data_IF_360527224463
#
_entry.id   IF_360527224463
#
_cell.length_a   1.000
_cell.length_b   1.000
_cell.length_c   1.000
_cell.angle_alpha   90.00
_cell.angle_beta   90.00
_cell.angle_gamma   90.00
#
_symmetry.space_group_name_H-M   'P 1'
#
loop_
_entity.id
_entity.type
_entity.pdbx_description
1 polymer ?
#
# COMPACT_ATOMS: atom_id res chain seq x y z
N UNK A 1 -5.22 4.40 -0.55
CA UNK A 1 -4.36 3.57 -1.70
C UNK A 1 -5.24 4.23 -3.07
N UNK A 2 -4.54 3.67 -3.91
CA UNK A 2 -4.13 3.74 -5.84
C UNK A 2 -5.39 3.35 -6.39
N UNK A 3 -4.83 2.96 -8.00
CA UNK A 3 -5.14 1.99 -9.12
C UNK A 3 -5.40 0.34 -8.23
N UNK A 4 -4.11 0.20 -7.41
CA UNK A 4 -3.84 -1.95 -6.84
C UNK A 4 -5.41 -1.31 -6.02
N UNK A 5 -5.21 -0.74 -5.12
CA UNK A 5 -6.14 -0.74 -4.15
C UNK A 5 -7.95 -0.97 -4.73
N UNK A 6 -8.47 0.41 -5.60
CA UNK A 6 -9.04 0.44 -6.49
C UNK A 6 -9.10 -0.82 -7.07
N UNK A 7 -9.06 -1.57 -8.25
CA UNK A 7 -8.91 -2.53 -8.94
C UNK A 7 -9.16 -4.01 -8.25
N UNK A 8 -8.48 -4.07 -7.03
CA UNK A 8 -8.73 -5.14 -5.96
C UNK A 8 -10.41 -5.00 -5.37
N UNK A 9 -11.34 -3.92 -6.04
CA UNK A 9 -12.88 -4.29 -4.94
C UNK A 9 -13.39 -4.57 -6.47
N UNK A 10 -13.07 -4.17 -7.57
CA UNK A 10 -13.52 -4.32 -8.94
C UNK A 10 -13.30 -6.47 -9.55
N UNK A 11 -11.93 -6.70 -9.23
CA UNK A 11 -11.74 -8.10 -9.46
C UNK A 11 -11.82 -8.73 -8.32
N UNK A 12 -12.00 -8.94 -6.97
CA UNK A 12 -12.41 -9.61 -5.79
C UNK A 12 -13.35 -8.85 -5.38
N UNK A 13 -14.49 -8.46 -5.74
CA UNK A 13 -15.39 -8.08 -4.94
C UNK A 13 -16.19 -9.16 -3.57
N UNK A 14 -16.05 -10.23 -3.75
CA UNK A 14 -15.90 -10.81 -2.50
C UNK A 14 -15.45 -10.59 -1.57
N UNK A 15 -14.11 -9.53 -1.53
CA UNK A 15 -13.38 -9.47 -0.40
C UNK A 15 -14.11 -8.60 0.13
N UNK A 16 -14.76 -7.60 -0.14
CA UNK A 16 -14.92 -6.42 0.51
C UNK A 16 -16.90 -6.77 0.38
N UNK A 17 -17.31 -7.83 0.51
CA UNK A 17 -18.97 -7.87 0.53
C UNK A 17 -19.49 -8.25 1.45
N UNK A 18 -18.78 -8.62 2.58
CA UNK A 18 -19.60 -8.48 3.90
C UNK A 18 -19.46 -6.90 4.59
N UNK A 19 -19.31 -6.08 3.77
CA UNK A 19 -18.90 -4.73 4.54
C UNK A 19 -17.74 -4.65 5.79
N UNK A 20 -16.78 -5.40 5.68
CA UNK A 20 -15.76 -5.93 7.03
C UNK A 20 -15.02 -4.61 6.54
N UNK A 21 -14.59 -4.44 5.38
CA UNK A 21 -13.31 -3.91 4.12
C UNK A 21 -14.26 -2.64 3.53
N UNK A 22 -13.78 -1.53 3.58
CA UNK A 22 -14.23 -0.44 2.60
C UNK A 22 -12.91 -0.26 2.25
N UNK A 23 -13.78 -0.04 0.86
CA UNK A 23 -11.92 0.15 -0.34
C UNK A 23 -12.65 1.77 -0.73
N UNK A 24 -11.16 2.14 -0.30
CA UNK A 24 -10.81 4.13 -0.34
C UNK A 24 -9.90 3.80 -2.03
N UNK A 25 -9.49 2.95 -2.78
CA UNK A 25 -8.51 3.28 -3.80
C UNK A 25 -9.22 4.35 -4.80
N UNK A 26 -8.17 5.28 -4.89
CA UNK A 26 -8.08 5.91 -6.21
C UNK A 26 -6.99 6.30 -7.37
N UNK A 27 -7.42 5.15 -8.64
CA UNK A 27 -6.47 5.26 -9.41
C UNK A 27 -5.32 6.40 -10.21
N UNK A 28 -4.12 6.03 -10.13
CA UNK A 28 -3.15 7.23 -10.36
C UNK A 28 -2.65 8.26 -9.23
N UNK A 29 -3.35 8.35 -8.11
CA UNK A 29 -3.65 8.91 -7.08
C UNK A 29 -2.24 8.76 -6.18
N UNK A 30 -1.11 10.27 -5.84
CA UNK A 30 0.10 9.94 -5.61
C UNK A 30 -0.24 10.14 -3.75
N UNK A 31 0.78 10.17 -2.54
CA UNK A 31 0.79 10.34 -1.39
C UNK A 31 0.03 11.56 -1.16
N UNK A 32 0.88 12.73 -1.28
CA UNK A 32 0.33 14.04 -1.19
C UNK A 32 -1.30 14.07 -1.77
N UNK A 33 -2.15 13.31 -2.96
CA UNK A 33 -3.43 13.54 -2.48
C UNK A 33 -4.14 12.67 -1.90
N UNK A 34 -3.87 11.40 -1.15
CA UNK A 34 -4.25 10.63 -0.48
C UNK A 34 -4.32 11.30 0.90
N UNK A 35 -3.04 11.89 1.08
CA UNK A 35 -2.78 12.73 2.79
C UNK A 35 -3.75 14.17 2.81
N UNK A 36 -4.39 14.65 1.60
CA UNK A 36 -5.22 15.87 1.41
C UNK A 36 -7.09 15.06 1.87
N UNK A 37 -7.24 13.58 0.92
CA UNK A 37 -8.24 13.24 1.53
C UNK A 37 -8.88 12.56 2.50
N UNK A 38 -7.62 12.43 2.99
CA UNK A 38 -7.43 11.16 4.52
C UNK A 38 -8.08 11.29 5.63
N UNK A 39 -8.65 12.63 5.96
CA UNK A 39 -9.90 13.07 6.91
C UNK A 39 -11.29 12.59 6.25
N UNK A 40 -11.49 13.12 5.48
CA UNK A 40 -13.12 12.42 4.78
C UNK A 40 -12.75 11.04 4.36
N UNK A 41 -11.87 10.21 3.91
CA UNK A 41 -11.99 9.04 3.40
C UNK A 41 -11.63 7.56 4.41
N UNK A 42 -10.79 8.08 5.87
CA UNK A 42 -10.47 7.69 6.80
C UNK A 42 -11.29 8.33 7.71
N UNK A 43 -10.76 9.13 8.72
CA UNK A 43 -10.70 9.59 10.23
C UNK A 43 -12.51 9.46 9.99
N UNK A 44 -13.04 10.38 9.32
CA UNK A 44 -14.71 10.70 9.38
C UNK A 44 -15.35 9.41 9.45
N UNK A 45 -14.95 8.31 8.62
CA UNK A 45 -15.80 7.11 8.93
C UNK A 45 -15.34 6.03 10.26
N UNK A 46 -14.53 6.51 11.14
CA UNK A 46 -14.02 6.00 12.22
C UNK A 46 -13.94 4.21 12.18
N UNK A 47 -13.16 4.58 11.25
CA UNK A 47 -12.43 2.99 11.11
C UNK A 47 -12.00 2.28 12.41
N UNK A 48 -12.17 0.62 12.70
CA UNK A 48 -11.04 0.43 13.47
C UNK A 48 -10.13 0.40 13.10
N UNK A 49 -9.63 -0.10 12.01
CA UNK A 49 -8.18 0.19 11.44
C UNK A 49 -8.23 1.28 10.02
N UNK A 50 -7.24 1.02 9.62
CA UNK A 50 -6.77 1.56 8.15
C UNK A 50 -5.33 0.65 7.87
N UNK A 51 -5.46 0.55 6.39
CA UNK A 51 -4.33 -0.03 5.76
C UNK A 51 -4.05 1.02 4.50
N UNK A 52 -2.54 1.14 4.77
CA UNK A 52 -2.24 2.35 3.95
C UNK A 52 -1.25 1.54 2.65
N UNK A 53 -1.71 1.95 1.57
CA UNK A 53 -0.95 1.21 0.60
C UNK A 53 -0.23 2.16 -0.84
N UNK A 54 0.68 2.62 -0.64
CA UNK A 54 0.43 4.17 -1.77
C UNK A 54 2.32 4.72 -1.55
N UNK A 55 2.65 5.07 -3.00
CA UNK A 55 4.01 5.08 -2.97
C UNK A 55 4.46 5.29 -4.77
N UNK A 56 3.93 4.03 -5.19
CA UNK A 56 4.20 4.09 -6.38
C UNK A 56 3.59 5.03 -7.76
N UNK A 57 3.07 6.01 -7.66
CA UNK A 57 2.65 6.72 -8.16
C UNK A 57 3.57 8.22 -7.92
N UNK A 58 3.66 8.47 -6.84
CA UNK A 58 4.39 9.11 -6.90
C UNK A 58 6.22 8.96 -7.26
N UNK A 59 6.82 7.45 -7.08
CA UNK A 59 8.15 7.45 -8.13
C UNK A 59 7.80 7.10 -9.47
N UNK A 60 6.83 6.95 -10.18
CA UNK A 60 5.82 7.50 -11.43
C UNK A 60 6.00 8.45 -11.63
N UNK A 61 6.38 9.36 -11.09
CA UNK A 61 6.08 10.88 -11.24
C UNK A 61 4.46 11.26 -11.65
N UNK A 62 3.09 10.97 -11.53
CA UNK A 62 2.45 11.03 -11.66
C UNK A 62 1.58 12.51 -11.64
N UNK A 63 2.45 13.03 -10.53
CA UNK A 63 1.83 14.60 -10.19
C UNK A 63 3.35 15.32 -9.90
N UNK A 64 4.28 14.97 -11.04
CA UNK A 64 5.33 15.63 -11.43
C UNK A 64 6.94 15.09 -10.12
N UNK A 65 7.51 15.41 -10.23
CA UNK A 65 8.90 14.83 -9.45
C UNK A 65 8.80 14.64 -8.06
N UNK A 66 8.83 13.86 -7.08
CA UNK A 66 8.74 12.85 -5.70
C UNK A 66 9.86 12.54 -5.64
N UNK A 67 10.84 13.28 -4.12
CA UNK A 67 11.84 12.75 -3.54
C UNK A 67 11.70 11.41 -2.85
N UNK A 68 12.36 10.62 -2.14
CA UNK A 68 11.86 9.21 -1.37
C UNK A 68 11.60 9.94 0.16
N UNK A 69 11.94 11.44 0.28
CA UNK A 69 11.87 11.96 1.44
C UNK A 69 10.43 12.23 1.48
N UNK A 70 10.01 12.83 0.50
CA UNK A 70 8.25 13.47 0.65
C UNK A 70 7.55 12.11 0.80
N UNK A 71 7.94 11.19 -0.24
CA UNK A 71 6.79 10.20 0.18
C UNK A 71 6.67 9.65 1.46
N UNK A 72 7.86 9.67 1.89
CA UNK A 72 8.61 9.09 3.15
C UNK A 72 6.99 9.68 4.47
N UNK A 73 7.56 11.37 4.11
CA UNK A 73 7.17 12.34 4.95
C UNK A 73 5.16 12.68 4.87
N UNK A 74 5.08 12.06 4.03
CA UNK A 74 3.52 11.46 3.43
C UNK A 74 2.25 10.74 3.95
N UNK A 75 3.27 9.20 3.70
CA UNK A 75 3.07 7.93 4.64
C UNK A 75 2.94 8.30 5.80
N UNK A 76 4.07 8.73 6.75
CA UNK A 76 4.48 9.30 8.40
C UNK A 76 3.05 9.83 8.78
N UNK A 77 3.20 10.88 7.95
CA UNK A 77 1.92 11.99 8.16
C UNK A 77 0.71 11.47 7.79
N UNK A 78 -0.11 10.31 7.84
CA UNK A 78 -1.05 9.68 7.17
C UNK A 78 -0.98 8.96 8.81
N UNK A 79 0.24 7.92 8.68
CA UNK A 79 -0.23 6.44 10.02
C UNK A 79 -0.43 7.80 11.41
N UNK A 80 0.23 8.57 11.59
CA UNK A 80 0.20 9.98 12.54
C UNK A 80 -1.19 10.00 13.01
N UNK A 81 -1.54 10.77 11.67
CA UNK A 81 -3.19 11.28 12.02
C UNK A 81 -4.00 9.88 12.25
N UNK A 82 -4.00 8.96 11.60
CA UNK A 82 -4.44 7.76 12.24
C UNK A 82 -4.72 7.31 13.65
N UNK A 83 -2.90 7.48 13.95
CA UNK A 83 -2.98 6.63 15.34
C UNK A 83 -3.34 7.59 16.60
N UNK A 84 -3.04 9.01 16.29
CA UNK A 84 -3.86 10.13 16.77
C UNK A 84 -5.38 9.79 17.37
N UNK A 85 -6.04 9.27 16.57
CA UNK A 85 -7.58 9.08 16.27
C UNK A 85 -8.00 7.53 16.51
N UNK A 86 -6.79 7.22 17.48
CA UNK A 86 -7.20 5.46 17.77
C UNK A 86 -7.25 4.33 17.03
N UNK A 87 -7.14 5.05 15.42
CA UNK A 87 -7.26 3.63 14.40
C UNK A 87 -5.81 3.13 14.22
N UNK A 88 -5.99 2.01 14.39
CA UNK A 88 -4.81 0.72 14.50
C UNK A 88 -4.38 0.75 12.48
N UNK A 89 -2.93 1.24 12.58
CA UNK A 89 -2.24 1.29 11.11
C UNK A 89 -1.67 0.17 10.72
N UNK A 90 -2.00 -0.37 9.65
CA UNK A 90 -1.67 -0.97 8.72
C UNK A 90 -0.54 -0.84 8.03
N UNK A 91 0.75 -0.60 8.16
CA UNK A 91 1.54 0.18 6.32
C UNK A 91 1.93 -1.25 5.85
N UNK A 92 1.76 -1.04 4.52
CA UNK A 92 2.02 -2.03 3.77
C UNK A 92 3.49 -1.52 3.09
N UNK A 93 3.74 -2.60 2.53
CA UNK A 93 5.41 -2.19 1.33
C UNK A 93 4.26 -2.09 0.25
N UNK A 94 5.59 -0.55 -0.83
CA UNK A 94 5.25 -0.30 -1.96
C UNK A 94 5.45 -2.09 -3.22
N UNK A 95 4.43 -2.34 -3.83
CA UNK A 95 4.92 -3.36 -4.47
C UNK A 95 6.20 -3.49 -5.74
N UNK A 96 6.89 -4.83 -6.00
CA UNK A 96 7.89 -4.35 -6.42
C UNK A 96 7.16 -3.57 -8.42
N UNK A 97 8.20 -3.48 -8.52
CA UNK A 97 8.46 -2.43 -10.01
C UNK A 97 9.86 -2.65 -10.48
N UNK A 98 9.29 -3.19 -11.46
CA UNK A 98 10.85 -3.15 -12.76
C UNK A 98 10.87 -2.01 -13.37
N UNK A 99 9.75 -1.80 -14.25
CA UNK A 99 9.68 -0.15 -14.96
C UNK A 99 8.34 0.04 -14.93
N UNK A 100 8.27 1.38 -14.89
CA UNK A 100 6.35 1.88 -15.54
C UNK A 100 6.14 1.67 -16.70
N UNK A 101 5.72 0.92 -17.46
CA UNK A 101 5.28 0.86 -18.66
C UNK A 101 4.74 2.24 -19.71
N UNK A 102 4.47 3.06 -18.92
CA UNK A 102 3.97 4.96 -18.99
C UNK A 102 5.14 5.66 -18.93
N UNK A 103 5.98 5.66 -18.38
CA UNK A 103 6.85 6.35 -17.84
C UNK A 103 8.31 6.04 -18.21
N UNK A 104 8.82 5.82 -19.16
CA UNK A 104 9.80 5.18 -19.30
C UNK A 104 11.68 5.78 -18.82
N UNK A 105 11.09 6.87 -18.47
CA UNK A 105 12.21 8.11 -18.01
C UNK A 105 12.40 7.93 -16.45
N UNK A 106 11.74 7.00 -16.02
CA UNK A 106 12.18 6.98 -14.33
C UNK A 106 13.04 5.40 -14.19
N UNK A 107 13.97 5.26 -14.50
CA UNK A 107 15.23 4.24 -13.99
C UNK A 107 15.16 3.39 -13.02
N UNK A 108 14.96 2.01 -12.76
CA UNK A 108 15.43 1.68 -11.51
C UNK A 108 14.57 1.75 -10.26
N UNK A 109 13.67 1.80 -10.84
CA UNK A 109 12.21 2.17 -9.50
C UNK A 109 12.01 1.48 -8.47
N UNK A 110 12.86 -0.38 -8.35
CA UNK A 110 12.75 -0.73 -7.25
C UNK A 110 13.94 -0.38 -6.67
N UNK A 111 14.99 0.39 -7.05
CA UNK A 111 15.60 1.44 -5.66
C UNK A 111 14.99 2.31 -4.87
N UNK A 112 14.39 3.08 -5.08
CA UNK A 112 13.39 3.64 -4.05
C UNK A 112 12.63 3.15 -3.75
N UNK A 113 12.03 1.79 -4.10
CA UNK A 113 10.94 0.98 -3.40
C UNK A 113 11.42 0.38 -2.48
N UNK A 114 12.74 0.08 -2.75
CA UNK A 114 13.42 -0.73 -1.75
C UNK A 114 13.56 0.15 -0.30
N UNK A 115 14.16 1.45 -0.51
CA UNK A 115 14.52 2.57 0.32
C UNK A 115 13.28 2.43 1.16
N UNK A 116 12.14 3.03 0.51
CA UNK A 116 10.91 3.36 1.30
C UNK A 116 10.28 1.98 2.07
N UNK A 117 10.63 0.97 1.70
CA UNK A 117 9.62 0.23 2.31
C UNK A 117 10.53 -0.36 3.10
N UNK A 118 11.79 -0.10 3.23
CA UNK A 118 13.19 -0.66 4.30
C UNK A 118 12.59 0.43 5.67
N UNK A 119 13.02 1.95 5.31
CA UNK A 119 12.45 2.85 6.30
C UNK A 119 11.21 2.67 6.73
N UNK A 120 9.61 2.58 6.15
CA UNK A 120 8.69 1.88 6.59
C UNK A 120 7.96 0.85 7.41
N UNK A 121 9.21 -0.02 7.15
CA UNK A 121 9.24 -1.35 8.15
C UNK A 121 9.69 -0.89 9.17
N UNK A 122 10.96 -0.30 9.50
CA UNK A 122 11.61 0.21 10.31
C UNK A 122 10.94 1.16 11.61
N UNK A 123 9.94 2.08 10.76
CA UNK A 123 9.00 3.42 11.01
C UNK A 123 8.15 2.52 11.74
N UNK A 124 7.48 1.83 10.94
CA UNK A 124 6.34 0.30 11.92
C UNK A 124 6.53 -0.59 13.11
N UNK A 125 7.83 -1.02 13.28
CA UNK A 125 8.43 -1.23 14.25
C UNK A 125 8.61 -0.36 15.55
N UNK A 126 8.92 0.68 15.23
CA UNK A 126 9.68 1.53 15.77
C UNK A 126 8.03 2.81 16.82
N UNK A 127 6.94 3.12 15.57
CA UNK A 127 5.69 3.21 16.51
C UNK A 127 4.63 2.16 16.70
N UNK A 128 5.09 0.73 16.57
CA UNK A 128 4.39 -0.27 17.22
C UNK A 128 3.20 -0.27 15.92
N UNK A 129 3.14 0.35 14.91
CA UNK A 129 2.15 -0.23 13.73
C UNK A 129 2.58 -1.70 13.30
N UNK A 130 1.68 -2.28 12.68
CA UNK A 130 1.62 -3.38 11.57
C UNK A 130 2.24 -3.31 10.05
N UNK A 131 3.43 -4.12 10.36
CA UNK A 131 4.07 -3.70 8.95
C UNK A 131 3.21 -5.13 8.20
N UNK A 132 2.53 -4.35 6.76
CA UNK A 132 2.06 -5.35 5.68
C UNK A 132 3.03 -5.93 4.66
N UNK A 133 4.04 -7.01 4.05
CA UNK A 133 4.88 -7.51 3.63
C UNK A 133 4.31 -7.92 2.32
N UNK A 134 4.04 -7.14 1.70
CA UNK A 134 3.63 -7.44 -0.02
C UNK A 134 5.06 -7.98 -0.98
N UNK A 135 6.17 -6.67 -0.82
CA UNK A 135 6.96 -6.82 -1.44
C UNK A 135 7.66 -7.81 -1.51
N UNK A 136 8.05 -8.82 -0.71
CA UNK A 136 8.61 -9.92 -0.68
C UNK A 136 8.11 -11.22 -0.85
N UNK A 137 6.98 -11.27 -0.82
CA UNK A 137 6.00 -12.62 -1.38
C UNK A 137 5.68 -12.14 -2.72
N UNK A 138 6.08 -11.11 -3.45
CA UNK A 138 5.60 -11.32 -4.72
C UNK A 138 6.60 -10.40 -5.89
N UNK A 139 8.03 -9.88 -5.72
CA UNK A 139 9.04 -9.83 -6.40
C UNK A 139 9.80 -11.06 -6.84
N UNK A 140 10.23 -10.83 -8.21
CA UNK A 140 11.03 -11.61 -8.62
C UNK A 140 12.53 -11.61 -8.70
N UNK A 141 13.28 -12.27 -9.73
CA UNK A 141 14.84 -11.82 -9.52
C UNK A 141 15.05 -10.97 -10.09
N UNK A 142 14.09 -10.25 -11.40
CA UNK A 142 14.12 -8.64 -11.92
C UNK A 142 13.67 -7.37 -11.28
N UNK A 143 13.91 -7.75 -9.89
CA UNK A 143 13.25 -6.71 -8.76
C UNK A 143 12.17 -6.37 -9.12
N UNK A 144 11.15 -7.23 -9.75
CA UNK A 144 9.34 -6.90 -10.43
C UNK A 144 8.48 -7.91 -10.03
N UNK A 145 7.48 -7.34 -10.22
CA UNK A 145 6.16 -7.97 -10.19
C UNK A 145 6.61 -9.47 -11.10
N UNK A 146 6.17 -10.82 -10.04
CA UNK A 146 6.10 -11.91 -10.23
C UNK A 146 5.67 -12.13 -11.76
N UNK A 147 5.98 -12.05 -12.65
CA UNK A 147 4.95 -12.10 -13.93
C UNK A 147 3.53 -12.82 -14.10
N UNK A 148 3.60 -14.02 -13.39
CA UNK A 148 1.95 -14.66 -13.11
C UNK A 148 1.20 -13.90 -12.33
N UNK A 149 1.10 -12.85 -11.39
CA UNK A 149 0.83 -11.52 -10.57
C UNK A 149 0.08 -10.80 -11.40
N UNK A 150 0.74 -10.68 -12.42
CA UNK A 150 0.55 -9.10 -12.77
C UNK A 150 -0.33 -8.80 -14.18
N UNK A 151 -0.51 -7.82 -14.99
CA UNK A 151 -0.65 -7.44 -16.56
C UNK A 151 -0.24 -6.63 -17.18
N UNK A 152 0.64 -6.02 -16.12
CA UNK A 152 1.35 -4.99 -17.23
C UNK A 152 3.12 -4.61 -16.62
N UNK A 153 3.33 -5.85 -15.44
CA UNK A 153 4.17 -5.53 -14.54
C UNK A 153 4.27 -4.46 -13.44
N UNK A 154 3.30 -3.84 -13.33
CA UNK A 154 2.33 -2.83 -11.85
C UNK A 154 1.16 -3.00 -11.44
N UNK A 155 0.32 -3.16 -12.36
CA UNK A 155 -1.22 -3.96 -11.85
C UNK A 155 -1.33 -5.39 -11.51
N UNK A 156 -2.39 -5.98 -10.78
CA UNK A 156 -2.43 -6.78 -10.35
C UNK A 156 -3.58 -8.01 -11.10
N UNK A 157 -3.16 -8.78 -11.72
CA UNK A 157 -4.54 -9.78 -12.34
C UNK A 157 -4.98 -10.94 -10.69
N UNK A 158 -5.95 -11.18 -11.02
CA UNK A 158 -6.46 -12.14 -10.50
C UNK A 158 -5.72 -13.02 -8.91
N UNK A 159 -4.48 -13.44 -9.61
CA UNK A 159 -3.72 -14.36 -8.74
C UNK A 159 -3.14 -13.36 -8.02
N UNK A 160 -2.58 -12.31 -8.24
CA UNK A 160 -2.45 -11.63 -7.45
C UNK A 160 -2.80 -11.07 -6.42
N UNK A 161 -3.83 -10.26 -6.81
CA UNK A 161 -5.34 -10.21 -5.75
C UNK A 161 -5.08 -11.47 -4.70
N UNK A 162 -5.49 -12.35 -5.17
CA UNK A 162 -5.37 -13.82 -4.07
C UNK A 162 -4.29 -13.67 -3.37
N UNK A 163 -2.81 -13.78 -3.50
CA UNK A 163 -1.34 -13.55 -2.60
C UNK A 163 -1.91 -12.17 -2.08
N UNK A 164 -2.28 -11.25 -2.31
CA UNK A 164 -2.34 -9.98 -1.29
C UNK A 164 -3.04 -10.48 -0.48
N UNK A 165 -4.57 -10.83 -0.45
CA UNK A 165 -6.01 -11.53 0.41
C UNK A 165 -5.36 -12.39 1.37
N UNK A 166 -4.65 -13.31 1.14
CA UNK A 166 -3.90 -14.13 1.91
C UNK A 166 -3.22 -13.42 3.08
N UNK A 167 -1.84 -12.59 2.48
CA UNK A 167 -1.16 -11.70 3.28
C UNK A 167 -2.23 -10.94 4.31
N UNK A 168 -2.49 -10.40 3.64
CA UNK A 168 -3.42 -9.21 4.68
C UNK A 168 -4.38 -9.97 5.82
N UNK A 169 -4.89 -10.74 5.24
CA UNK A 169 -5.76 -11.55 6.52
C UNK A 169 -5.44 -12.49 7.14
N UNK A 170 -3.82 -12.83 6.87
CA UNK A 170 -3.39 -13.48 8.09
C UNK A 170 -2.81 -12.34 9.08
N UNK A 171 -2.16 -11.21 8.40
CA UNK A 171 -1.45 -10.41 9.25
C UNK A 171 -2.70 -9.73 10.32
N UNK A 172 -3.89 -9.93 9.65
CA UNK A 172 -4.56 -9.05 10.79
C UNK A 172 -5.42 -9.75 11.59
N UNK A 173 -5.55 -11.45 11.27
CA UNK A 173 -5.79 -12.30 12.60
C UNK A 173 -4.64 -12.69 13.43
N UNK A 174 -3.15 -12.30 13.07
CA UNK A 174 -2.35 -12.32 13.99
C UNK A 174 -2.51 -11.17 14.64
N UNK A 175 -2.75 -9.93 14.28
CA UNK A 175 -2.50 -8.59 15.11
C UNK A 175 -3.96 -8.82 16.32
N UNK A 176 -5.13 -9.34 15.59
CA UNK A 176 -6.51 -9.18 16.86
C UNK A 176 -5.75 -10.68 17.79
N UNK A 177 -5.20 -11.71 17.52
CA UNK A 177 -5.33 -12.67 18.57
C UNK A 177 -3.71 -12.22 19.36
N UNK A 178 -2.98 -10.65 19.15
CA UNK A 178 -1.93 -10.05 20.22
C UNK A 178 -2.63 -9.35 21.49
N UNK A 179 -4.33 -8.85 20.57
CA UNK A 179 -4.98 -8.25 21.38
C UNK A 179 -5.88 -8.37 22.33
N UNK A 180 -6.45 -10.22 22.40
CA UNK A 180 -6.67 -10.89 23.56
C UNK A 180 -6.16 -11.47 24.60
N UNK A 181 -4.31 -11.48 24.74
CA UNK A 181 -3.54 -11.25 25.75
C UNK A 181 -3.36 -10.42 25.97
#
# INVERSE_FOLDING_TARGET
>A
GDSITEEWGQIMPEFFSNKQYINRGIGGQTTPQMLIRFRQDVIDLNPKAVIILAGTNDIAGNTGPSSVKMIIDNLMSMAEIACKQNIQVFMSSILPVFRYPWNKSIIEPFKKIAEINNFMKDFSNREKLVYVDYHSHMVDSRPGLKLELTTDEVHLNQAGYIVMSEIVKKVIRERLKRNLI
#
